data_IF_483607954333
#
_entry.id   IF_483607954333
#
_cell.length_a   1.000
_cell.length_b   1.000
_cell.length_c   1.000
_cell.angle_alpha   90.00
_cell.angle_beta   90.00
_cell.angle_gamma   90.00
#
_symmetry.space_group_name_H-M   'P 1'
#
loop_
_entity.id
_entity.type
_entity.pdbx_description
1 polymer ?
#
# COMPACT_ATOMS: atom_id res chain seq x y z
N UNK A 1 -2.82 -16.19 -2.24
CA UNK A 1 -2.15 -15.35 -1.58
C UNK A 1 -2.74 -14.59 -0.01
N UNK A 2 -1.87 -14.60 1.46
CA UNK A 2 -3.09 -14.50 2.42
C UNK A 2 -2.35 -13.09 2.79
N UNK A 3 -3.15 -12.36 3.56
CA UNK A 3 -3.10 -10.77 4.06
C UNK A 3 -1.73 -10.99 4.88
N UNK A 4 -1.43 -12.00 5.20
CA UNK A 4 -0.19 -11.43 6.24
C UNK A 4 0.81 -11.34 4.90
N UNK A 5 1.02 -12.31 3.95
CA UNK A 5 2.22 -12.64 3.21
C UNK A 5 2.01 -10.81 2.18
N UNK A 6 1.08 -10.13 2.03
CA UNK A 6 0.68 -8.66 1.18
C UNK A 6 1.47 -7.87 2.30
N UNK A 7 1.31 -8.07 3.86
CA UNK A 7 1.74 -6.93 4.46
C UNK A 7 3.10 -6.93 4.90
N UNK A 8 3.68 -8.49 4.35
CA UNK A 8 5.16 -8.11 3.88
C UNK A 8 5.97 -7.98 3.37
N UNK A 9 5.47 -7.76 2.24
CA UNK A 9 5.97 -7.01 1.09
C UNK A 9 6.19 -5.62 0.93
N UNK A 10 7.11 -5.06 0.41
CA UNK A 10 7.55 -3.29 0.50
C UNK A 10 6.15 -3.20 -0.95
N UNK A 11 6.18 -2.14 -0.70
CA UNK A 11 5.26 -0.85 -2.17
C UNK A 11 6.38 0.19 -2.54
N UNK A 12 6.24 0.06 -3.90
CA UNK A 12 7.41 0.83 -4.59
C UNK A 12 6.37 1.19 -5.38
N UNK A 13 7.10 2.90 -5.79
CA UNK A 13 6.33 3.11 -7.09
C UNK A 13 7.32 3.53 -8.14
N UNK A 14 6.53 2.51 -9.31
CA UNK A 14 7.49 2.89 -10.45
C UNK A 14 8.04 3.85 -11.01
N UNK A 15 6.79 5.05 -10.85
CA UNK A 15 7.03 6.18 -11.17
C UNK A 15 8.66 6.94 -10.79
N UNK A 16 8.46 6.59 -10.08
CA UNK A 16 9.93 7.35 -9.29
C UNK A 16 10.81 6.69 -8.36
N UNK A 17 10.44 5.41 -8.66
CA UNK A 17 11.13 4.17 -8.17
C UNK A 17 11.68 4.73 -6.19
N UNK A 18 10.27 5.01 -5.46
CA UNK A 18 10.04 5.40 -4.05
C UNK A 18 9.53 4.24 -3.52
N UNK A 19 10.19 3.77 -2.56
CA UNK A 19 9.73 3.16 -1.49
C UNK A 19 8.44 3.97 -0.80
N UNK A 20 7.51 3.60 -0.58
CA UNK A 20 6.42 3.78 -0.12
C UNK A 20 6.13 3.39 1.11
N UNK A 21 6.72 2.17 1.64
CA UNK A 21 6.08 1.07 2.67
C UNK A 21 5.80 -0.11 2.76
N UNK A 22 5.50 -0.59 4.20
CA UNK A 22 4.45 -1.85 3.96
C UNK A 22 2.98 -1.56 3.55
N UNK A 23 2.33 -2.58 3.14
CA UNK A 23 1.01 -2.51 3.38
C UNK A 23 0.45 -2.64 4.88
N UNK A 24 -0.61 -1.66 5.31
CA UNK A 24 -0.42 -1.81 6.73
C UNK A 24 -2.79 -2.31 7.08
N UNK A 25 -3.05 -1.60 5.82
CA UNK A 25 -4.31 -2.35 6.37
C UNK A 25 -4.85 -2.53 4.54
N UNK A 26 -6.34 -2.69 4.61
CA UNK A 26 -6.86 -3.01 2.90
C UNK A 26 -8.44 -2.92 3.21
N UNK A 27 -8.70 -2.06 2.18
CA UNK A 27 -10.59 -2.16 2.12
C UNK A 27 -10.99 -2.77 0.68
N UNK A 28 -11.90 -3.60 1.47
CA UNK A 28 -12.94 -4.54 -0.07
C UNK A 28 -13.72 -4.19 0.04
N UNK A 29 -14.58 -4.53 -0.86
CA UNK A 29 -15.94 -4.30 -1.00
C UNK A 29 -16.68 -5.48 -0.55
N UNK A 30 -17.51 -5.37 0.71
CA UNK A 30 -18.59 -6.46 1.27
C UNK A 30 -19.24 -7.45 0.37
N UNK A 31 -19.89 -6.56 -0.83
CA UNK A 31 -20.69 -7.00 -1.86
C UNK A 31 -20.07 -8.05 -2.94
N UNK A 32 -18.65 -7.60 -3.21
CA UNK A 32 -18.43 -8.07 -4.31
C UNK A 32 -16.77 -9.10 -3.73
N UNK A 33 -16.48 -8.52 -2.45
CA UNK A 33 -15.52 -9.73 -2.15
C UNK A 33 -14.13 -9.29 -2.30
N UNK A 34 -14.00 -7.87 -3.30
CA UNK A 34 -12.96 -7.63 -3.99
C UNK A 34 -12.44 -6.42 -3.15
N UNK A 35 -10.99 -6.62 -3.27
CA UNK A 35 -9.89 -5.29 -2.39
C UNK A 35 -10.20 -4.13 -3.32
N UNK A 36 -10.43 -3.28 -2.75
CA UNK A 36 -10.90 -1.91 -3.83
C UNK A 36 -9.85 -0.80 -3.57
N UNK A 37 -8.61 -1.03 -2.17
CA UNK A 37 -7.76 0.11 -1.79
C UNK A 37 -6.87 -0.78 -0.72
N UNK A 38 -5.70 -0.48 -1.09
CA UNK A 38 -5.00 -0.77 0.54
C UNK A 38 -3.76 0.71 0.62
N UNK A 39 -3.54 0.41 2.57
CA UNK A 39 -3.48 1.57 3.14
C UNK A 39 -1.63 1.37 3.43
N UNK A 40 -1.06 2.08 3.14
CA UNK A 40 0.04 2.45 3.35
C UNK A 40 0.39 3.62 4.71
N UNK A 41 0.89 3.48 5.42
CA UNK A 41 1.78 4.31 6.55
C UNK A 41 2.84 5.42 6.13
N UNK A 42 2.30 6.32 5.71
CA UNK A 42 3.15 7.69 5.97
C UNK A 42 4.69 7.27 6.51
N UNK A 43 5.18 7.48 6.08
CA UNK A 43 6.85 6.63 6.37
C UNK A 43 7.56 8.18 7.06
N UNK A 44 7.09 7.64 8.77
CA UNK A 44 8.11 8.75 9.54
C UNK A 44 7.87 8.18 10.79
N UNK A 45 9.16 8.44 11.19
CA UNK A 45 8.92 8.30 12.77
C UNK A 45 8.76 9.27 13.50
N UNK A 46 8.25 10.42 13.13
CA UNK A 46 7.95 11.34 13.64
C UNK A 46 5.76 11.40 13.65
N UNK A 47 5.38 11.04 13.03
CA UNK A 47 4.02 10.88 12.40
C UNK A 47 3.50 10.34 13.92
N UNK A 48 3.93 9.61 14.74
CA UNK A 48 3.74 9.37 15.87
C UNK A 48 2.97 10.99 16.71
N UNK A 49 4.27 11.74 16.64
CA UNK A 49 3.78 13.05 17.54
C UNK A 49 3.29 14.09 16.23
N UNK A 50 3.63 14.10 15.50
CA UNK A 50 2.33 14.78 14.28
C UNK A 50 2.00 13.91 13.06
N UNK A 51 0.66 13.59 13.67
CA UNK A 51 -0.25 12.54 12.79
C UNK A 51 -0.39 13.20 11.76
N UNK A 52 0.15 14.34 10.90
CA UNK A 52 -1.08 15.07 9.75
C UNK A 52 -0.41 14.93 8.59
N UNK A 53 0.57 13.70 8.32
CA UNK A 53 0.65 13.45 6.83
C UNK A 53 -0.06 12.29 6.76
N UNK A 54 -1.08 12.35 6.04
CA UNK A 54 -1.82 11.34 5.37
C UNK A 54 -1.10 9.79 4.81
N UNK A 55 -1.92 9.02 5.33
CA UNK A 55 -1.37 7.64 4.61
C UNK A 55 -1.65 7.89 2.99
N UNK A 56 -0.54 6.41 2.37
CA UNK A 56 -0.98 6.51 1.10
C UNK A 56 -2.21 5.87 0.82
N UNK A 57 -2.66 5.78 0.48
CA UNK A 57 -4.14 5.46 0.08
C UNK A 57 -4.33 5.49 -1.58
N UNK A 58 -3.59 3.47 -1.86
CA UNK A 58 -3.38 2.87 -3.23
C UNK A 58 -4.71 2.42 -3.89
N UNK A 59 -5.14 2.72 -4.86
CA UNK A 59 -6.31 1.88 -5.25
C UNK A 59 -6.03 0.70 -6.17
N UNK A 60 -6.46 -0.13 -6.40
CA UNK A 60 -5.96 -2.15 -6.56
C UNK A 60 -5.66 -1.82 -8.24
N UNK A 61 -6.15 -0.87 -8.85
CA UNK A 61 -6.13 -0.79 -10.40
C UNK A 61 -4.29 -0.08 -10.30
N UNK A 62 -4.39 0.36 -9.05
CA UNK A 62 -3.04 1.49 -9.42
C UNK A 62 -2.02 -0.37 -9.12
N UNK A 63 -2.06 -1.14 -8.53
CA UNK A 63 -0.95 -2.01 -8.24
C UNK A 63 -0.82 -2.74 -9.67
N UNK A 64 0.29 -2.37 -10.45
CA UNK A 64 0.75 -2.99 -11.31
C UNK A 64 1.27 -4.72 -11.43
N UNK A 65 2.05 -4.95 -10.56
CA UNK A 65 2.36 -6.29 -10.31
C UNK A 65 2.72 -6.90 -8.62
N UNK A 66 1.99 -7.57 -8.38
CA UNK A 66 2.62 -8.42 -7.07
C UNK A 66 3.75 -9.17 -7.52
N UNK A 67 4.94 -9.01 -6.35
CA UNK A 67 6.10 -10.41 -6.66
C UNK A 67 6.12 -10.83 -5.15
N UNK A 68 6.86 -11.98 -5.37
CA UNK A 68 7.13 -12.83 -4.01
C UNK A 68 7.92 -11.45 -3.03
N UNK A 69 8.21 -10.34 -3.01
CA UNK A 69 8.86 -9.11 -1.87
C UNK A 69 8.69 -7.85 -2.06
N UNK A 70 7.84 -7.66 -3.17
CA UNK A 70 7.53 -6.33 -3.73
C UNK A 70 5.96 -6.39 -4.14
N UNK A 71 5.70 -5.34 -4.43
CA UNK A 71 4.43 -4.53 -4.86
C UNK A 71 4.41 -3.63 -5.59
N UNK A 72 4.63 -3.31 -7.12
CA UNK A 72 4.57 -2.30 -7.79
C UNK A 72 3.11 -1.85 -7.87
N UNK A 73 3.32 -0.42 -7.99
CA UNK A 73 2.36 0.57 -7.99
C UNK A 73 2.78 1.38 -9.19
N UNK A 74 1.58 2.18 -9.59
CA UNK A 74 1.95 3.63 -10.44
C UNK A 74 0.82 4.46 -9.78
N UNK A 75 1.24 5.69 -9.16
CA UNK A 75 0.21 6.19 -8.52
C UNK A 75 1.50 7.48 -8.88
N UNK A 76 0.82 8.66 -8.89
CA UNK A 76 1.63 10.10 -8.89
C UNK A 76 2.03 10.72 -7.53
#
# INVERSE_FOLDING_TARGET
MLFSELRCKEVINIRDCRKLGRVQDIEFNVCTGCIEKIFIPACGKFSSFFPTEPDYVICFNEIKQIGPDIILVDVK
#
